data_IF_789868107148
#
_entry.id   IF_789868107148
#
_cell.length_a   1.000
_cell.length_b   1.000
_cell.length_c   1.000
_cell.angle_alpha   90.00
_cell.angle_beta   90.00
_cell.angle_gamma   90.00
#
_symmetry.space_group_name_H-M   'P 1'
#
loop_
_entity.id
_entity.type
_entity.pdbx_description
1 polymer ?
#
# COMPACT_ATOMS: atom_id res chain seq x y z
N UNK A 1 19.35 22.11 -6.17
CA UNK A 1 17.81 21.82 -5.31
C UNK A 1 17.60 20.53 -5.14
N UNK A 2 17.50 19.54 -6.18
CA UNK A 2 16.85 17.91 -6.88
C UNK A 2 16.95 16.76 -6.25
N UNK A 3 17.48 16.57 -5.30
CA UNK A 3 17.82 15.58 -4.72
C UNK A 3 16.85 14.54 -3.88
N UNK A 4 16.22 15.84 -2.79
CA UNK A 4 15.21 15.50 -2.22
C UNK A 4 13.91 15.11 -2.77
N UNK A 5 13.56 15.53 -3.75
CA UNK A 5 12.31 15.15 -4.81
C UNK A 5 12.76 13.71 -5.32
N UNK A 6 13.54 13.42 -5.50
CA UNK A 6 14.41 11.80 -6.25
C UNK A 6 13.67 10.81 -5.15
N UNK A 7 14.05 11.50 -3.62
CA UNK A 7 14.04 10.14 -2.55
C UNK A 7 12.52 10.33 -1.95
N UNK A 8 11.64 10.83 -2.33
CA UNK A 8 10.62 10.90 -1.90
C UNK A 8 9.67 10.40 -3.43
N UNK A 9 10.39 10.16 -4.33
CA UNK A 9 9.50 9.71 -5.29
C UNK A 9 9.91 8.11 -5.41
N UNK A 10 11.32 7.50 -4.78
CA UNK A 10 11.51 6.03 -4.23
C UNK A 10 10.50 5.66 -3.71
N UNK A 11 10.51 6.51 -1.99
CA UNK A 11 9.82 6.27 -1.14
C UNK A 11 8.20 5.79 -1.62
N UNK A 12 7.83 6.35 -2.31
CA UNK A 12 5.98 6.72 -3.06
C UNK A 12 6.14 5.42 -3.81
N UNK A 13 6.72 4.89 -4.69
CA UNK A 13 7.12 3.96 -5.33
C UNK A 13 6.86 2.68 -4.44
N UNK A 14 8.29 2.48 -3.56
CA UNK A 14 8.04 1.42 -2.68
C UNK A 14 7.01 1.07 -1.58
N UNK A 15 6.26 2.21 -1.72
CA UNK A 15 4.86 2.42 -0.45
C UNK A 15 4.22 1.81 -1.25
N UNK A 16 3.90 2.01 -2.77
CA UNK A 16 2.39 1.38 -3.40
C UNK A 16 2.89 -0.30 -3.95
N UNK A 17 4.10 -0.26 -3.54
CA UNK A 17 4.70 -1.67 -4.23
C UNK A 17 4.32 -2.45 -3.31
N UNK A 18 5.04 -2.04 -1.62
CA UNK A 18 5.00 -2.79 -0.26
C UNK A 18 3.53 -3.06 -0.01
N UNK A 19 2.17 -1.82 0.16
CA UNK A 19 0.98 -1.66 -0.47
C UNK A 19 0.51 -3.48 -0.96
N UNK A 20 0.84 -3.18 -2.65
CA UNK A 20 0.84 -4.37 -3.02
C UNK A 20 1.07 -5.82 -2.96
N UNK A 21 2.24 -5.72 -2.66
CA UNK A 21 2.75 -7.16 -1.53
C UNK A 21 2.44 -7.53 -0.59
N UNK A 22 1.41 -6.80 -0.15
CA UNK A 22 0.71 -7.07 1.39
C UNK A 22 -0.61 -7.56 1.13
N UNK A 23 -1.06 -6.92 0.35
CA UNK A 23 -2.39 -7.26 -0.51
C UNK A 23 -2.16 -8.90 -1.14
N UNK A 24 -1.06 -9.19 -1.85
CA UNK A 24 -0.69 -10.22 -2.87
C UNK A 24 -0.60 -11.34 -0.98
N UNK A 25 0.15 -11.28 0.09
CA UNK A 25 0.78 -11.91 0.50
C UNK A 25 -0.54 -12.32 2.24
N UNK A 26 -1.22 -11.52 1.90
CA UNK A 26 -2.83 -11.68 2.43
C UNK A 26 -3.61 -12.53 1.71
N UNK A 27 -3.90 -12.63 -0.15
CA UNK A 27 -4.33 -13.05 -0.71
C UNK A 27 -3.79 -15.10 -0.51
N UNK A 28 -2.43 -15.19 -0.75
CA UNK A 28 -1.70 -15.97 -0.79
C UNK A 28 -2.18 -17.16 0.36
N UNK A 29 -2.09 -16.43 1.82
CA UNK A 29 -2.17 -16.82 3.14
C UNK A 29 -3.62 -17.05 3.31
N UNK A 30 -4.12 -16.46 2.39
CA UNK A 30 -6.02 -16.45 3.78
C UNK A 30 -7.11 -16.60 2.39
N UNK A 31 -6.54 -16.50 0.91
CA UNK A 31 -7.57 -17.04 0.32
C UNK A 31 -6.91 -18.60 -0.32
N UNK A 32 -8.01 -19.14 -0.09
CA UNK A 32 -8.41 -20.70 -1.14
C UNK A 32 -8.86 -20.34 -2.39
N UNK A 33 -9.17 -19.20 -2.86
CA UNK A 33 -9.40 -18.77 -4.54
C UNK A 33 -7.86 -18.27 -5.08
N UNK A 34 -7.80 -17.81 -6.46
CA UNK A 34 -6.44 -17.84 -7.33
C UNK A 34 -6.63 -16.34 -6.69
N UNK A 35 -5.73 -15.52 -7.25
CA UNK A 35 -5.62 -13.67 -6.99
C UNK A 35 -6.43 -13.13 -7.38
N UNK A 36 -7.03 -13.54 -8.75
CA UNK A 36 -7.51 -12.55 -9.69
C UNK A 36 -9.09 -12.90 -8.84
N UNK A 37 -9.79 -14.30 -8.62
CA UNK A 37 -10.73 -14.11 -8.04
C UNK A 37 -11.28 -14.11 -6.95
N UNK A 38 -10.42 -13.71 -6.26
CA UNK A 38 -10.12 -13.00 -5.26
C UNK A 38 -10.60 -11.70 -5.13
N UNK A 39 -9.95 -10.94 -6.08
CA UNK A 39 -10.16 -9.70 -6.17
C UNK A 39 -11.08 -9.33 -6.99
N UNK A 40 -11.51 -10.03 -7.94
CA UNK A 40 -12.71 -9.58 -8.69
C UNK A 40 -14.20 -10.13 -7.62
N UNK A 41 -13.98 -11.11 -6.81
CA UNK A 41 -14.73 -11.07 -5.27
C UNK A 41 -14.86 -9.77 -4.22
N UNK A 42 -13.51 -9.45 -3.91
CA UNK A 42 -13.82 -8.02 -3.03
C UNK A 42 -14.10 -6.81 -4.17
N UNK A 43 -14.10 -6.96 -5.76
CA UNK A 43 -14.42 -6.00 -5.95
C UNK A 43 -16.16 -5.53 -5.98
N UNK A 44 -16.56 -6.83 -6.36
CA UNK A 44 -18.53 -7.43 -6.48
C UNK A 44 -18.81 -7.39 -5.32
N UNK A 45 -17.94 -7.65 -3.92
CA UNK A 45 -18.49 -7.83 -2.55
C UNK A 45 -18.26 -6.39 -1.71
N UNK A 46 -17.49 -5.60 -2.26
CA UNK A 46 -17.52 -4.01 -1.58
C UNK A 46 -16.75 -3.98 -0.57
N UNK A 47 -15.78 -5.00 -0.51
CA UNK A 47 -14.52 -5.10 0.29
C UNK A 47 -13.34 -5.07 -0.52
N UNK A 48 -13.18 -4.51 -1.16
CA UNK A 48 -11.59 -3.69 -2.29
C UNK A 48 -10.94 -3.50 -1.18
N UNK A 49 -12.02 -2.21 -0.98
CA UNK A 49 -11.15 -0.81 0.11
C UNK A 49 -10.49 -1.36 1.05
N UNK A 50 -11.15 -2.85 2.11
CA UNK A 50 -10.72 -3.33 3.53
C UNK A 50 -9.44 -3.93 3.13
N UNK A 51 -9.05 -4.37 1.60
CA UNK A 51 -7.97 -5.35 1.30
C UNK A 51 -7.10 -4.47 1.03
N UNK A 52 -7.27 -3.14 0.66
CA UNK A 52 -5.90 -2.29 0.10
C UNK A 52 -5.70 -1.72 1.38
N UNK A 53 -6.23 -1.68 2.42
CA UNK A 53 -5.78 -1.52 3.87
C UNK A 53 -5.54 -2.21 4.83
N UNK A 54 -5.19 -3.35 4.29
CA UNK A 54 -4.82 -4.82 4.68
C UNK A 54 -3.11 -4.65 4.43
N UNK A 55 -3.01 -4.54 2.71
CA UNK A 55 -1.95 -4.23 2.51
C UNK A 55 -0.97 -3.00 3.22
N UNK A 56 -1.52 -2.05 3.44
CA UNK A 56 -1.65 -1.02 4.23
C UNK A 56 -0.34 -1.50 5.66
N UNK A 57 -0.35 -2.62 6.17
CA UNK A 57 0.44 -2.92 7.21
C UNK A 57 1.99 -3.01 6.24
N UNK A 58 1.99 -3.76 5.17
CA UNK A 58 3.48 -3.48 4.53
C UNK A 58 4.35 -2.45 4.16
N UNK A 59 3.23 -1.69 3.95
CA UNK A 59 3.53 -0.07 3.14
C UNK A 59 4.11 0.58 4.94
N UNK A 60 3.41 0.29 5.79
CA UNK A 60 3.79 1.16 7.18
C UNK A 60 4.73 0.35 8.04
N UNK A 61 5.26 -1.11 7.34
CA UNK A 61 6.47 -1.40 8.08
C UNK A 61 7.90 -1.21 6.74
N UNK A 62 7.47 -0.78 5.73
CA UNK A 62 8.29 -0.22 4.87
C UNK A 62 8.67 1.68 5.31
N UNK A 63 7.68 1.69 6.04
CA UNK A 63 8.23 3.40 6.03
C UNK A 63 8.95 3.48 7.91
N UNK A 64 8.46 2.45 8.67
CA UNK A 64 9.41 2.45 10.08
C UNK A 64 10.69 2.06 9.97
N UNK A 65 10.89 0.85 8.79
CA UNK A 65 12.15 0.52 7.89
C UNK A 65 13.13 2.06 7.50
N UNK A 66 12.45 2.75 6.65
CA UNK A 66 13.47 4.07 6.40
C UNK A 66 13.45 4.57 7.39
N UNK A 67 12.54 5.20 8.83
CA UNK A 67 13.01 6.12 9.52
C UNK A 67 13.83 5.27 10.51
N UNK A 68 14.19 3.96 10.67
CA UNK A 68 15.13 3.21 11.35
C UNK A 68 16.67 3.40 10.67
N UNK A 69 16.35 3.72 9.15
CA UNK A 69 17.42 3.99 8.14
C UNK A 69 18.26 5.47 8.40
N UNK A 70 17.52 6.31 8.71
CA UNK A 70 17.16 7.30 8.81
C UNK A 70 17.23 8.53 7.21
N UNK A 71 16.75 7.64 6.74
CA UNK A 71 16.15 8.08 5.35
C UNK A 71 14.74 9.00 5.09
N UNK A 72 14.25 9.62 6.06
CA UNK A 72 13.20 10.58 6.18
C UNK A 72 12.87 11.04 5.05
N UNK A 73 13.63 11.07 3.79
CA UNK A 73 12.57 11.45 2.73
C UNK A 73 11.97 10.72 1.79
N UNK A 74 12.63 9.68 1.87
CA UNK A 74 11.90 7.72 1.92
C UNK A 74 10.72 7.79 2.55
N UNK A 75 10.79 8.03 3.65
CA UNK A 75 10.08 7.69 4.53
C UNK A 75 8.45 8.62 4.57
N UNK A 76 9.00 9.85 4.22
CA UNK A 76 8.05 11.27 4.00
C UNK A 76 7.16 10.45 2.19
N UNK A 77 8.21 9.61 1.35
CA UNK A 77 7.54 9.19 0.21
C UNK A 77 6.15 7.92 0.57
N UNK A 78 6.66 7.49 1.31
CA UNK A 78 5.96 6.21 1.48
C UNK A 78 4.43 6.92 2.31
N UNK A 79 5.10 7.73 3.34
CA UNK A 79 3.63 8.07 3.88
C UNK A 79 2.43 9.05 3.03
N UNK A 80 3.30 9.58 1.79
CA UNK A 80 2.76 9.77 1.02
C UNK A 80 1.73 9.13 -0.10
N UNK A 81 2.19 7.73 -0.34
CA UNK A 81 1.55 6.70 -0.92
C UNK A 81 0.28 6.09 0.02
N UNK A 82 0.53 5.81 1.48
CA UNK A 82 -0.03 5.50 2.26
C UNK A 82 -1.28 6.27 2.12
N UNK A 83 -1.34 8.01 2.52
CA UNK A 83 -2.65 9.12 1.93
C UNK A 83 -2.83 8.52 1.13
N UNK A 84 -2.55 8.61 -0.20
CA UNK A 84 -3.19 8.63 -1.62
C UNK A 84 -4.18 7.39 -1.43
N UNK A 85 -3.29 6.24 -1.04
CA UNK A 85 -3.99 4.90 -1.13
C UNK A 85 -5.08 5.07 0.03
N UNK A 86 -5.26 5.36 1.29
CA UNK A 86 -6.32 5.93 2.23
C UNK A 86 -7.54 6.59 1.25
N UNK A 87 -6.91 7.78 0.39
CA UNK A 87 -7.95 8.20 -0.22
C UNK A 87 -8.97 7.36 -1.53
N UNK A 88 -7.88 6.46 -2.14
CA UNK A 88 -8.77 5.73 -2.72
C UNK A 88 -9.44 4.22 -2.29
N UNK A 89 -9.22 4.42 -1.01
CA UNK A 89 -9.98 3.36 0.22
C UNK A 89 -11.45 4.16 0.16
N UNK A 90 -11.10 5.26 0.83
CA UNK A 90 -12.44 5.86 0.83
C UNK A 90 -13.69 6.12 -0.61
N UNK A 91 -12.76 6.50 -1.38
CA UNK A 91 -13.54 6.69 -2.62
C UNK A 91 -14.47 5.25 -2.91
N UNK A 92 -13.40 4.17 -2.65
CA UNK A 92 -14.06 2.91 -3.17
C UNK A 92 -14.93 2.09 -2.14
N UNK A 93 -15.07 2.25 -0.91
CA UNK A 93 -15.65 2.25 0.46
C UNK A 93 -17.05 2.73 0.20
N UNK A 94 -17.18 4.41 -0.16
CA UNK A 94 -17.71 5.57 0.12
C UNK A 94 -18.97 5.75 -1.37
N UNK A 95 -18.58 4.69 -2.57
CA UNK A 95 -19.26 5.12 -3.54
C UNK A 95 -19.84 3.66 -3.73
#
# INVERSE_FOLDING_TARGET
>A
MKFHQKEILIGLLVGFIANGLGILLYILIFSKYGIETTLQDAYQKGYLGSLIGLGGILDLLSFFLFLRLGRDERAKGVLMASFVLALVILVLQFT
#
